data_IF_154870980313
#
_entry.id   IF_154870980313
#
_cell.length_a   1.000
_cell.length_b   1.000
_cell.length_c   1.000
_cell.angle_alpha   90.00
_cell.angle_beta   90.00
_cell.angle_gamma   90.00
#
_symmetry.space_group_name_H-M   'P 1'
#
loop_
_entity.id
_entity.type
_entity.pdbx_description
1 polymer ?
#
# COMPACT_ATOMS: atom_id res chain seq x y z
N UNK A 1 6.95 7.55 6.65
CA UNK A 1 5.93 7.35 5.45
C UNK A 1 5.51 8.51 4.38
N UNK A 2 6.66 9.75 3.82
CA UNK A 2 6.40 10.29 3.00
C UNK A 2 6.71 9.76 1.56
N UNK A 3 8.04 9.16 1.62
CA UNK A 3 8.07 8.11 0.68
C UNK A 3 7.10 7.27 -0.16
N UNK A 4 6.29 6.77 1.01
CA UNK A 4 4.60 6.02 0.18
C UNK A 4 3.85 6.63 -0.61
N UNK A 5 3.93 7.78 0.12
CA UNK A 5 3.33 8.98 -0.48
C UNK A 5 3.16 9.46 -1.76
N UNK A 6 4.65 9.54 -2.15
CA UNK A 6 5.35 9.90 -3.03
C UNK A 6 5.04 9.01 -4.15
N UNK A 7 5.48 7.23 -3.76
CA UNK A 7 5.16 6.48 -4.54
C UNK A 7 3.82 6.29 -5.23
N UNK A 8 2.78 6.50 -3.96
CA UNK A 8 1.45 6.35 -4.62
C UNK A 8 1.16 7.33 -5.41
N UNK A 9 1.37 8.93 -5.16
CA UNK A 9 1.40 9.70 -6.08
C UNK A 9 1.50 9.26 -7.90
N UNK A 10 3.27 8.50 -7.65
CA UNK A 10 3.34 8.41 -9.13
C UNK A 10 2.82 7.22 -10.02
N UNK A 11 2.30 6.01 -8.73
CA UNK A 11 1.69 5.05 -9.39
C UNK A 11 0.06 5.41 -10.01
N UNK A 12 -0.30 6.32 -9.08
CA UNK A 12 -1.94 6.73 -9.55
C UNK A 12 -2.26 8.18 -10.48
N UNK A 13 -0.80 8.47 -11.24
CA UNK A 13 -0.98 10.00 -11.84
C UNK A 13 -1.43 10.92 -10.90
N UNK A 14 -2.04 10.55 -9.63
CA UNK A 14 -2.56 11.86 -8.80
C UNK A 14 -2.39 11.92 -7.72
N UNK A 15 -2.09 13.51 -7.36
CA UNK A 15 -1.95 14.12 -6.21
C UNK A 15 -2.75 13.60 -5.31
N UNK A 16 -2.25 13.27 -3.58
CA UNK A 16 -3.03 12.79 -2.35
C UNK A 16 -3.07 14.23 -1.63
N UNK A 17 -4.42 14.96 -1.35
CA UNK A 17 -4.73 15.89 -0.59
C UNK A 17 -4.32 14.93 0.66
N UNK A 18 -3.12 15.84 1.62
CA UNK A 18 -2.69 15.50 2.63
C UNK A 18 -2.37 16.58 3.68
N UNK A 19 -2.40 16.43 4.58
CA UNK A 19 -2.23 17.33 6.04
C UNK A 19 -1.56 16.53 7.12
N UNK A 20 -0.75 17.45 7.79
CA UNK A 20 0.22 17.41 8.89
C UNK A 20 -0.89 17.39 9.77
N UNK A 21 -0.72 16.09 10.97
CA UNK A 21 -1.59 16.44 11.89
C UNK A 21 -0.42 16.53 13.52
N UNK A 22 0.06 17.34 14.75
CA UNK A 22 1.27 17.37 15.34
C UNK A 22 0.67 16.50 16.26
N UNK A 23 -0.17 15.70 16.53
CA UNK A 23 -1.19 15.06 17.18
C UNK A 23 -0.32 13.08 16.82
N UNK A 24 0.45 12.71 17.51
CA UNK A 24 0.68 11.04 17.11
C UNK A 24 -0.36 10.26 17.18
N UNK A 25 -0.80 9.33 16.50
CA UNK A 25 -1.80 8.18 16.71
C UNK A 25 -1.49 7.70 18.16
N UNK A 26 -2.22 7.61 18.76
CA UNK A 26 -2.39 7.50 20.24
C UNK A 26 -2.44 5.32 19.86
N UNK A 27 -1.45 4.93 20.34
CA UNK A 27 -0.55 3.98 19.79
C UNK A 27 0.79 3.25 18.85
N UNK A 28 0.47 4.06 18.29
CA UNK A 28 1.81 4.20 16.98
C UNK A 28 3.19 4.78 17.63
N UNK A 29 3.84 3.80 18.92
CA UNK A 29 4.98 4.71 19.71
C UNK A 29 5.76 3.41 19.59
N UNK A 30 6.08 2.54 18.25
CA UNK A 30 7.04 1.34 18.43
C UNK A 30 7.36 1.08 16.59
N UNK A 31 8.06 1.29 16.25
CA UNK A 31 8.35 1.09 14.81
C UNK A 31 9.12 -0.34 14.84
N UNK A 32 9.07 -1.26 13.94
CA UNK A 32 9.90 -2.75 14.01
C UNK A 32 10.47 -2.66 12.54
N UNK A 33 11.96 -2.95 12.71
CA UNK A 33 12.81 -3.50 11.62
C UNK A 33 12.93 -5.25 11.71
N UNK A 34 12.41 -6.10 10.55
CA UNK A 34 12.69 -7.97 11.51
C UNK A 34 14.04 -7.69 10.62
N UNK A 35 15.33 -8.65 11.47
CA UNK A 35 16.62 -9.12 10.88
C UNK A 35 15.59 -10.59 10.35
N UNK A 36 15.75 -10.84 8.83
CA UNK A 36 15.85 -11.85 8.14
C UNK A 36 17.03 -13.08 7.73
N UNK A 37 17.97 -12.51 8.40
CA UNK A 37 20.01 -13.33 8.41
C UNK A 37 19.24 -14.94 8.60
N UNK A 38 18.36 -15.25 9.91
CA UNK A 38 18.51 -16.66 10.62
C UNK A 38 17.88 -16.90 8.98
N UNK A 39 16.58 -16.51 8.88
CA UNK A 39 15.55 -17.29 8.02
C UNK A 39 16.23 -17.46 6.43
N UNK A 40 17.18 -16.74 6.07
CA UNK A 40 18.26 -16.92 4.64
C UNK A 40 18.73 -17.95 5.01
N UNK A 41 19.53 -18.22 6.30
CA UNK A 41 20.58 -18.78 6.21
C UNK A 41 20.14 -20.84 6.60
N UNK A 42 19.04 -20.71 7.04
CA UNK A 42 18.22 -21.39 7.25
C UNK A 42 17.15 -22.24 5.77
N UNK A 43 17.12 -21.02 4.60
CA UNK A 43 16.82 -21.07 3.46
C UNK A 43 17.16 -20.50 2.20
N UNK A 44 18.47 -20.89 1.76
CA UNK A 44 19.63 -20.25 1.16
C UNK A 44 18.69 -19.72 -0.25
N UNK A 45 17.67 -20.55 -0.98
CA UNK A 45 17.18 -19.86 -2.14
C UNK A 45 15.97 -19.01 -2.27
N UNK A 46 15.51 -19.08 -0.83
CA UNK A 46 14.73 -18.01 -0.46
C UNK A 46 15.32 -16.16 -0.94
N UNK A 47 14.81 -15.34 -1.72
CA UNK A 47 14.96 -14.12 -1.70
C UNK A 47 13.40 -13.44 -1.36
N UNK A 48 13.91 -12.17 -1.23
CA UNK A 48 12.37 -11.13 -1.06
C UNK A 48 12.08 -11.44 -2.89
N UNK A 49 11.15 -11.57 -3.17
CA UNK A 49 10.28 -11.37 -4.22
C UNK A 49 9.50 -10.08 -5.03
N UNK A 50 9.35 -9.52 -4.08
CA UNK A 50 8.45 -8.22 -3.59
C UNK A 50 8.66 -7.09 -3.10
N UNK A 51 9.70 -5.53 -3.87
CA UNK A 51 9.47 -4.56 -2.69
C UNK A 51 8.68 -3.81 -3.00
N UNK A 52 8.62 -2.30 -2.25
CA UNK A 52 7.35 -1.50 -2.16
C UNK A 52 6.99 -0.80 -2.67
N UNK A 53 7.46 -0.59 -4.09
CA UNK A 53 6.79 -0.24 -5.36
C UNK A 53 6.32 -1.32 -6.20
N UNK A 54 6.29 -2.53 -6.24
CA UNK A 54 6.04 -3.64 -6.64
C UNK A 54 4.47 -4.14 -6.02
N UNK A 55 4.70 -3.77 -4.70
CA UNK A 55 3.39 -4.26 -3.75
C UNK A 55 2.83 -3.01 -3.61
N UNK A 56 2.94 -1.69 -4.17
CA UNK A 56 1.89 -0.74 -3.93
C UNK A 56 1.18 -1.00 -5.54
N UNK A 57 1.91 -1.12 -6.78
CA UNK A 57 1.29 -1.17 -7.85
C UNK A 57 0.44 -2.72 -8.45
N UNK A 58 0.88 -3.79 -7.40
CA UNK A 58 -0.27 -4.75 -7.04
C UNK A 58 -1.15 -4.10 -6.59
N UNK A 59 -1.50 -3.80 -5.55
CA UNK A 59 -2.34 -3.06 -4.32
C UNK A 59 -3.82 -1.93 -5.13
N UNK A 60 -2.68 -1.04 -6.29
CA UNK A 60 -3.47 -0.01 -6.64
C UNK A 60 -4.06 -0.72 -8.71
N UNK A 61 -3.65 -1.76 -8.99
CA UNK A 61 -3.82 -2.61 -9.98
C UNK A 61 -5.43 -3.46 -9.35
N UNK A 62 -5.40 -4.19 -7.94
CA UNK A 62 -6.39 -4.65 -7.62
C UNK A 62 -7.88 -4.04 -7.44
N UNK A 63 -7.09 -2.74 -6.90
CA UNK A 63 -8.34 -1.12 -6.57
C UNK A 63 -8.77 -1.16 -7.97
N UNK A 64 -8.25 -0.60 -8.39
CA UNK A 64 -8.75 -0.53 -10.01
C UNK A 64 -9.94 -1.16 -10.54
N UNK A 65 -9.53 -2.68 -10.58
CA UNK A 65 -10.63 -3.49 -11.18
C UNK A 65 -11.51 -3.68 -9.66
N UNK A 66 -11.37 -3.76 -8.68
CA UNK A 66 -12.67 -3.88 -7.90
C UNK A 66 -14.03 -2.49 -8.07
N UNK A 67 -13.15 -1.23 -8.28
CA UNK A 67 -13.65 0.09 -8.73
C UNK A 67 -14.22 0.00 -10.13
N UNK A 68 -14.05 -0.50 -11.24
CA UNK A 68 -14.62 -0.91 -12.32
C UNK A 68 -15.37 -1.92 -12.36
N UNK A 69 -15.88 -2.83 -11.47
CA UNK A 69 -16.34 -4.07 -11.30
C UNK A 69 -18.05 -3.83 -10.42
N UNK A 70 -17.84 -2.13 -9.32
CA UNK A 70 -19.13 -1.82 -8.80
C UNK A 70 -19.88 -1.65 -9.64
N UNK A 71 -21.25 -1.82 -9.41
CA UNK A 71 -22.12 -1.20 -9.98
C UNK A 71 -22.28 0.41 -9.85
N UNK A 72 -22.62 0.71 -10.74
CA UNK A 72 -22.70 2.91 -10.74
C UNK A 72 -23.61 3.35 -9.28
N UNK A 73 -23.80 4.25 -9.04
CA UNK A 73 -25.17 4.03 -7.97
C UNK A 73 -26.28 4.18 -8.91
N UNK A 74 -26.12 4.82 -10.37
CA UNK A 74 -27.22 4.57 -10.90
C UNK A 74 -27.65 3.08 -11.18
N UNK A 75 -26.87 1.96 -11.05
CA UNK A 75 -27.66 1.01 -11.14
C UNK A 75 -28.36 0.38 -10.18
N UNK A 76 -28.12 0.96 -8.79
CA UNK A 76 -27.96 0.62 -7.91
C UNK A 76 -29.33 0.93 -7.27
N UNK A 77 -29.97 2.57 -7.68
CA UNK A 77 -30.68 3.12 -7.55
C UNK A 77 -32.00 2.97 -8.64
N UNK A 78 -31.52 2.44 -8.78
CA UNK A 78 -33.07 1.53 -9.98
C UNK A 78 -33.63 -0.06 -9.84
N UNK A 79 -32.76 -0.62 -8.32
CA UNK A 79 -33.48 -1.85 -7.60
C UNK A 79 -34.26 -1.90 -7.01
#
# INVERSE_FOLDING_TARGET
MVEAIILCETIANKRLERSYGDENRKGDHKWWVSDVTKFRADYPEWTYDYDIQKILEEIYEDQMERLASKPTDDELAVA
#
